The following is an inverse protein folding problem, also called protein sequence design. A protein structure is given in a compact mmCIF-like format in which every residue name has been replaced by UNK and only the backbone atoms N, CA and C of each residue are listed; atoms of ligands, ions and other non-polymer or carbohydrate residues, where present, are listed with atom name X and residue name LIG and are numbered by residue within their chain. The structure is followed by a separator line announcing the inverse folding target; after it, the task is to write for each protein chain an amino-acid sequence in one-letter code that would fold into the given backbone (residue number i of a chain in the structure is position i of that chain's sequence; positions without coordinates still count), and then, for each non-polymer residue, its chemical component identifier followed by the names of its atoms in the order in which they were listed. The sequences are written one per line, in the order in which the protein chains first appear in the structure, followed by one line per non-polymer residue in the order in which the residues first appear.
data_IF_590606162514
#
_entry.id   IF_590606162514
#
_cell.length_a   1.000
_cell.length_b   1.000
_cell.length_c   1.000
_cell.angle_alpha   90.00
_cell.angle_beta   90.00
_cell.angle_gamma   90.00
#
_symmetry.space_group_name_H-M   'P 1'
#
loop_
_entity.id
_entity.type
_entity.pdbx_description
1 polymer ?
#
# COMPACT_ATOMS: atom_id res chain seq x y z
N UNK A 1 53.65 6.91 51.47
CA UNK A 1 53.05 8.11 50.32
C UNK A 1 52.23 7.54 49.39
N UNK A 2 50.56 7.15 49.86
CA UNK A 2 49.81 6.54 49.04
C UNK A 2 49.33 7.20 47.77
N UNK A 3 49.27 6.83 46.81
CA UNK A 3 48.94 7.22 45.60
C UNK A 3 47.40 7.02 45.10
N UNK A 4 46.77 8.43 45.71
CA UNK A 4 45.03 8.06 45.45
C UNK A 4 45.36 8.35 43.67
N UNK A 5 44.43 7.19 43.45
CA UNK A 5 44.21 6.47 41.68
C UNK A 5 42.75 7.24 42.02
N UNK A 6 42.17 8.52 41.32
CA UNK A 6 41.24 8.90 40.87
C UNK A 6 40.38 8.22 40.03
N UNK A 7 39.18 7.78 40.26
CA UNK A 7 38.25 7.08 39.92
C UNK A 7 37.43 7.93 38.50
N UNK A 8 37.81 6.78 37.49
CA UNK A 8 37.59 7.35 36.26
C UNK A 8 35.82 7.98 36.84
N UNK A 9 35.94 9.34 36.38
CA UNK A 9 34.24 10.06 35.48
C UNK A 9 34.19 9.45 35.05
N UNK A 10 32.36 8.65 35.21
CA UNK A 10 31.68 7.62 34.05
C UNK A 10 30.71 9.17 34.13
N UNK A 11 31.22 9.54 32.68
CA UNK A 11 30.16 10.30 32.26
C UNK A 11 28.77 9.72 31.61
N UNK A 12 27.84 9.60 32.55
CA UNK A 12 27.05 8.83 32.24
C UNK A 12 26.16 9.73 31.11
N UNK A 13 26.40 8.79 29.75
CA UNK A 13 26.04 9.41 28.26
C UNK A 13 23.94 9.47 28.81
N UNK A 14 23.70 10.58 28.23
CA UNK A 14 22.26 10.60 28.79
C UNK A 14 21.33 10.06 27.76
N UNK A 15 20.49 9.28 28.61
CA UNK A 15 19.38 7.82 28.10
C UNK A 15 18.65 8.28 27.07
N UNK A 16 18.38 9.98 26.21
CA UNK A 16 17.86 10.84 25.45
C UNK A 16 17.95 9.82 23.98
N UNK A 17 18.52 8.52 23.40
CA UNK A 17 18.64 7.50 22.83
C UNK A 17 17.66 6.50 22.04
N UNK A 18 16.52 6.30 23.07
CA UNK A 18 15.51 5.29 22.68
C UNK A 18 14.31 5.79 22.11
N UNK A 19 13.65 6.77 22.63
CA UNK A 19 12.43 6.98 21.70
C UNK A 19 12.52 7.29 20.05
N UNK A 20 13.98 8.48 19.93
CA UNK A 20 14.43 8.68 18.49
C UNK A 20 14.72 7.41 18.11
N UNK A 21 15.20 6.05 18.54
CA UNK A 21 15.28 4.96 18.00
C UNK A 21 13.83 4.47 17.42
N UNK A 22 12.84 4.38 18.11
CA UNK A 22 11.53 4.05 18.06
C UNK A 22 10.92 4.40 16.51
N UNK A 23 11.15 5.89 17.15
CA UNK A 23 10.33 7.03 15.87
C UNK A 23 11.07 6.85 14.87
N UNK A 24 12.13 6.59 15.10
CA UNK A 24 13.09 5.83 13.73
C UNK A 24 12.67 4.95 12.68
N UNK A 25 12.42 4.30 13.49
CA UNK A 25 12.14 2.81 13.03
C UNK A 25 10.92 2.91 12.32
N UNK A 26 9.36 3.58 13.32
CA UNK A 26 8.27 3.53 12.68
C UNK A 26 8.54 4.65 11.26
N UNK A 27 9.32 5.67 10.86
CA UNK A 27 9.42 6.28 9.95
C UNK A 27 10.01 5.36 8.39
N UNK A 28 10.90 4.50 9.34
CA UNK A 28 11.63 3.58 8.36
C UNK A 28 11.07 2.75 8.00
N UNK A 29 9.91 1.87 8.51
CA UNK A 29 8.85 0.98 8.20
C UNK A 29 7.96 2.07 6.89
N UNK A 30 7.52 3.20 7.35
CA UNK A 30 6.72 3.96 6.40
C UNK A 30 7.37 4.14 4.83
N UNK A 31 8.80 4.20 4.99
CA UNK A 31 9.53 4.43 3.77
C UNK A 31 9.38 2.68 3.00
N UNK A 32 10.23 2.05 3.90
CA UNK A 32 10.05 0.32 3.65
C UNK A 32 8.42 -0.01 2.89
N UNK A 33 7.18 0.66 3.48
CA UNK A 33 6.15 -0.27 2.76
C UNK A 33 5.77 0.55 1.55
N UNK A 34 5.95 2.17 1.55
CA UNK A 34 6.25 2.78 0.17
C UNK A 34 7.17 2.32 -1.23
N UNK A 35 8.25 1.72 -0.58
CA UNK A 35 9.16 1.06 -1.48
C UNK A 35 8.92 -0.44 -1.87
N UNK A 36 8.13 -0.69 -1.31
CA UNK A 36 7.53 -2.43 -1.33
C UNK A 36 6.58 -2.31 -2.88
N UNK A 37 5.58 -1.17 -2.68
CA UNK A 37 4.50 -1.01 -3.65
C UNK A 37 5.28 -0.50 -5.26
N UNK A 38 6.54 0.32 -5.07
CA UNK A 38 7.18 1.02 -6.25
C UNK A 38 7.89 -0.31 -6.47
N UNK A 39 8.24 -1.68 -6.03
CA UNK A 39 9.26 -2.49 -6.15
C UNK A 39 8.25 -3.46 -6.96
N UNK A 40 6.91 -3.38 -6.22
CA UNK A 40 6.15 -4.56 -6.98
C UNK A 40 5.42 -4.23 -8.10
N UNK A 41 5.19 -3.23 -8.09
CA UNK A 41 4.82 -2.56 -9.82
C UNK A 41 5.88 -2.76 -10.62
N UNK A 42 7.19 -2.24 -10.28
CA UNK A 42 7.82 -2.77 -11.31
C UNK A 42 8.50 -4.01 -11.65
N UNK A 43 8.29 -5.02 -10.66
CA UNK A 43 8.26 -6.34 -10.45
C UNK A 43 7.36 -7.43 -11.82
N UNK A 44 6.20 -5.74 -11.60
CA UNK A 44 4.97 -6.95 -12.37
C UNK A 44 4.89 -6.28 -13.58
N UNK A 45 5.94 -5.62 -14.18
CA UNK A 45 6.22 -4.78 -15.35
C UNK A 45 5.37 -3.12 -15.89
N UNK A 46 5.23 -2.99 -14.70
CA UNK A 46 4.70 -1.84 -14.59
C UNK A 46 5.81 -0.20 -14.93
N UNK A 47 5.13 0.37 -15.71
CA UNK A 47 5.61 1.95 -16.04
C UNK A 47 5.00 2.58 -15.10
N UNK A 48 5.88 2.53 -14.39
CA UNK A 48 5.55 3.71 -12.72
C UNK A 48 5.11 5.36 -12.87
N UNK A 49 6.10 5.71 -14.20
CA UNK A 49 5.89 7.14 -14.77
C UNK A 49 6.05 8.37 -13.21
N UNK A 50 4.88 9.27 -13.81
CA UNK A 50 4.25 10.14 -12.33
C UNK A 50 4.17 9.64 -10.77
N UNK A 51 3.51 8.36 -10.76
CA UNK A 51 3.20 7.62 -9.88
C UNK A 51 4.56 7.01 -9.20
N UNK A 52 5.48 6.52 -9.70
CA UNK A 52 6.68 6.73 -9.41
C UNK A 52 7.45 7.06 -8.43
N UNK A 53 7.67 8.44 -8.96
CA UNK A 53 8.30 9.56 -8.39
C UNK A 53 7.67 9.86 -7.33
N UNK A 54 6.10 9.89 -7.00
CA UNK A 54 5.53 9.79 -6.04
C UNK A 54 4.94 9.04 -4.80
N UNK A 55 5.58 7.95 -5.01
CA UNK A 55 6.59 6.53 -3.89
C UNK A 55 7.68 7.26 -3.57
N UNK A 56 8.76 7.32 -4.88
CA UNK A 56 10.11 7.84 -4.29
C UNK A 56 10.34 8.81 -3.57
N UNK A 57 9.35 10.31 -3.48
CA UNK A 57 8.81 11.49 -2.75
C UNK A 57 8.95 10.71 -1.58
N UNK A 58 7.42 9.91 -1.20
CA UNK A 58 7.37 9.53 0.20
C UNK A 58 8.05 8.86 0.92
N UNK A 59 8.97 7.55 0.19
CA UNK A 59 10.41 6.89 0.30
C UNK A 59 11.09 7.61 1.09
N UNK A 60 11.22 8.84 0.45
CA UNK A 60 12.40 10.20 0.62
C UNK A 60 12.37 11.02 2.46
N UNK A 61 10.88 11.07 2.29
CA UNK A 61 10.61 12.16 2.74
C UNK A 61 10.03 10.61 4.46
N UNK A 62 9.73 9.61 4.39
CA UNK A 62 9.86 9.04 5.44
C UNK A 62 11.52 8.49 6.15
N UNK A 63 12.03 8.61 5.04
CA UNK A 63 13.97 8.62 5.38
C UNK A 63 14.38 9.27 6.02
N UNK A 64 13.94 11.15 5.45
CA UNK A 64 14.17 12.10 6.08
C UNK A 64 14.04 12.00 7.37
N UNK A 65 12.38 11.65 7.73
CA UNK A 65 11.94 11.89 9.38
C UNK A 65 12.44 10.82 9.61
N UNK A 66 13.24 9.72 9.69
CA UNK A 66 14.03 8.44 10.66
C UNK A 66 15.08 9.04 10.48
N UNK A 67 15.91 9.88 9.82
CA UNK A 67 17.04 10.16 10.70
C UNK A 67 17.31 11.63 11.19
N UNK A 68 15.59 12.49 10.60
CA UNK A 68 15.32 13.96 11.96
C UNK A 68 15.58 13.60 13.16
N UNK A 69 14.24 12.70 13.51
CA UNK A 69 14.16 12.00 15.15
C UNK A 69 14.88 11.60 15.49
N UNK A 70 16.07 11.55 14.48
CA UNK A 70 17.20 10.49 14.97
C UNK A 70 18.20 11.38 15.63
N UNK A 71 18.59 12.41 15.12
CA UNK A 71 19.73 13.74 15.23
C UNK A 71 19.19 14.79 15.87
N UNK A 72 18.27 15.54 16.03
CA UNK A 72 18.26 16.93 16.28
C UNK A 72 16.53 16.95 17.51
N UNK A 73 16.82 16.06 18.28
CA UNK A 73 15.93 15.93 19.56
C UNK A 73 14.73 16.15 19.67
N UNK A 74 14.25 17.20 20.85
CA UNK A 74 12.51 17.78 20.36
C UNK A 74 12.19 18.27 18.95
N UNK A 75 13.49 19.64 18.37
CA UNK A 75 12.90 20.08 17.00
C UNK A 75 13.00 18.92 16.04
N UNK A 76 13.65 17.79 16.11
CA UNK A 76 13.48 16.30 15.32
C UNK A 76 12.20 15.57 15.01
N UNK A 77 11.85 15.54 16.62
CA UNK A 77 10.40 14.59 16.71
C UNK A 77 9.22 16.01 15.92
N UNK A 78 9.34 16.98 16.56
CA UNK A 78 8.30 18.31 16.25
C UNK A 78 8.20 17.67 14.27
N UNK A 79 9.09 17.45 13.63
CA UNK A 79 9.22 18.30 12.33
C UNK A 79 8.85 16.22 11.58
N UNK A 80 9.51 15.42 12.67
CA UNK A 80 8.75 14.29 12.10
C UNK A 80 6.98 13.75 12.09
N UNK A 81 6.69 15.07 13.51
CA UNK A 81 5.44 14.34 13.49
C UNK A 81 4.81 15.26 11.84
N UNK A 82 5.69 16.44 11.85
CA UNK A 82 4.83 17.02 10.83
C UNK A 82 4.64 16.59 9.15
N UNK A 83 6.22 16.33 9.34
CA UNK A 83 5.96 14.93 7.81
C UNK A 83 5.33 13.57 7.52
N UNK A 84 4.99 13.04 9.03
CA UNK A 84 4.19 11.91 9.20
C UNK A 84 2.81 12.18 8.93
N UNK A 85 2.24 13.21 9.31
CA UNK A 85 0.50 13.92 9.61
C UNK A 85 0.65 14.24 7.65
N UNK A 86 2.04 14.61 7.07
CA UNK A 86 1.60 15.31 5.97
C UNK A 86 1.39 14.29 4.79
N UNK A 87 2.31 12.75 5.10
CA UNK A 87 2.65 11.82 4.59
C UNK A 87 1.14 10.97 4.86
N UNK A 88 0.37 10.69 6.07
CA UNK A 88 -0.82 10.48 6.69
C UNK A 88 -2.39 10.94 5.27
N UNK A 89 -2.09 12.50 5.67
CA UNK A 89 -3.31 12.90 4.87
C UNK A 89 -2.82 12.72 3.36
N UNK A 90 -1.64 13.02 2.83
CA UNK A 90 -1.81 12.58 1.48
C UNK A 90 -1.61 11.02 1.10
N UNK A 91 -1.52 9.85 1.48
CA UNK A 91 -1.90 8.96 1.71
C UNK A 91 -2.82 8.04 2.45
N UNK A 92 -3.59 8.77 2.56
CA UNK A 92 -5.11 8.56 3.24
C UNK A 92 -5.60 7.21 2.61
N UNK A 93 -5.66 7.09 1.88
CA UNK A 93 -6.06 6.20 0.59
C UNK A 93 -5.33 4.44 1.17
N UNK A 94 -4.67 4.58 1.38
CA UNK A 94 -3.41 3.40 1.50
C UNK A 94 -4.67 2.65 2.56
N UNK A 95 -4.87 3.40 3.67
CA UNK A 95 -5.85 2.39 4.52
C UNK A 95 -6.05 1.40 4.18
N UNK A 96 -7.29 1.61 3.10
CA UNK A 96 -8.11 0.71 2.28
C UNK A 96 -7.85 -0.57 1.80
N UNK A 97 -6.24 -0.55 1.65
CA UNK A 97 -5.81 -1.68 1.09
C UNK A 97 -5.63 -2.78 1.95
N UNK A 98 -5.88 -2.37 3.49
CA UNK A 98 -5.76 -3.37 4.93
C UNK A 98 -6.88 -4.31 4.55
N UNK A 99 -7.90 -3.60 3.73
CA UNK A 99 -8.79 -4.89 3.61
C UNK A 99 -8.99 -5.46 2.54
N UNK A 100 -7.62 -5.74 1.92
CA UNK A 100 -7.53 -6.70 0.68
C UNK A 100 -6.10 -7.89 1.21
N UNK A 101 -6.29 -8.71 2.46
CA UNK A 101 -5.38 -9.38 2.65
C UNK A 101 -4.50 -10.87 1.47
N UNK A 102 -5.18 -10.61 0.45
CA UNK A 102 -5.22 -11.88 -0.42
C UNK A 102 -3.78 -10.54 -1.69
N UNK A 103 -3.90 -9.35 -1.38
CA UNK A 103 -3.05 -9.11 -2.45
C UNK A 103 -1.86 -8.26 -1.72
N UNK A 104 -0.54 -9.09 -1.91
CA UNK A 104 0.63 -9.10 -0.91
C UNK A 104 1.38 -7.56 -1.12
N UNK A 105 1.26 -7.17 -2.26
CA UNK A 105 1.94 -6.41 -2.08
C UNK A 105 1.32 -4.78 -1.35
N UNK A 106 0.13 -4.44 -1.90
CA UNK A 106 -0.71 -3.78 -1.40
C UNK A 106 -1.10 -3.58 -0.41
N UNK A 107 -1.12 -4.99 0.88
CA UNK A 107 -1.25 -5.71 2.44
C UNK A 107 -0.34 -5.07 2.42
N UNK A 108 0.78 -5.93 2.22
CA UNK A 108 2.31 -5.24 3.07
C UNK A 108 2.66 -4.24 3.38
N UNK A 109 2.26 -3.11 1.95
CA UNK A 109 2.78 -1.83 2.08
C UNK A 109 1.95 -1.05 3.07
N UNK A 110 0.81 -1.05 2.99
CA UNK A 110 -0.33 -1.12 3.83
C UNK A 110 0.29 -0.75 5.41
N UNK A 111 -0.11 -1.82 5.45
CA UNK A 111 0.37 -2.21 7.11
C UNK A 111 1.93 -1.63 7.88
N UNK A 112 2.77 -1.97 6.51
CA UNK A 112 4.44 -1.18 6.58
C UNK A 112 3.68 0.21 7.12
N UNK A 113 3.25 0.55 6.13
CA UNK A 113 2.73 2.04 5.89
C UNK A 113 2.24 2.87 7.56
N UNK A 114 1.02 2.27 7.81
CA UNK A 114 0.20 2.82 9.20
C UNK A 114 0.56 2.17 10.43
N UNK A 115 1.18 1.07 10.86
CA UNK A 115 2.33 0.43 11.45
C UNK A 115 3.58 2.04 11.63
N UNK A 116 3.82 1.54 10.36
CA UNK A 116 5.02 2.90 10.74
C UNK A 116 4.34 4.34 11.27
N UNK A 117 3.81 4.96 10.09
CA UNK A 117 3.40 6.15 10.89
C UNK A 117 2.42 6.37 12.31
N UNK A 118 1.82 5.10 12.93
CA UNK A 118 1.46 5.34 14.29
C UNK A 118 2.49 5.42 15.37
N UNK A 119 3.37 4.06 14.68
CA UNK A 119 4.91 4.24 15.76
C UNK A 119 5.73 5.62 15.90
N UNK A 120 6.28 6.08 13.92
CA UNK A 120 6.99 6.80 14.29
C UNK A 120 5.97 8.30 14.79
N UNK A 121 4.97 8.75 14.57
CA UNK A 121 4.43 10.16 14.83
C UNK A 121 3.75 9.76 16.48
N UNK A 122 3.36 8.38 17.22
CA UNK A 122 2.95 8.65 18.66
C UNK A 122 4.16 8.48 19.45
N UNK A 123 5.21 7.91 19.10
CA UNK A 123 6.46 8.08 19.79
C UNK A 123 7.55 9.33 19.79
N UNK A 124 7.13 10.11 18.78
CA UNK A 124 7.47 11.39 18.57
C UNK A 124 6.45 12.51 18.97
N UNK A 125 5.01 12.30 19.54
CA UNK A 125 4.51 13.12 20.70
C UNK A 125 5.20 12.51 22.06
N UNK A 126 5.00 10.85 22.59
CA UNK A 126 5.59 10.47 23.45
C UNK A 126 7.03 11.72 24.27
N UNK A 127 8.24 11.35 23.53
CA UNK A 127 9.36 11.77 23.08
C UNK A 127 9.16 13.70 23.46
N UNK A 128 8.22 14.13 23.12
CA UNK A 128 8.23 15.45 23.54
C UNK A 128 7.53 15.93 24.54
N UNK A 129 6.78 14.89 24.62
CA UNK A 129 5.30 15.49 26.19
C UNK A 129 6.31 14.83 27.49
N UNK A 130 7.04 13.61 27.45
CA UNK A 130 7.87 13.48 28.57
C UNK A 130 9.55 13.95 28.19
N UNK A 131 9.46 14.95 28.01
CA UNK A 131 11.07 15.21 27.62
C UNK A 131 11.35 16.12 28.88
N UNK A 132 10.56 16.31 29.52
CA UNK A 132 11.12 16.70 31.55
C UNK A 132 10.97 15.48 32.40
N UNK A 133 10.74 13.90 31.89
CA UNK A 133 11.02 13.09 33.11
C UNK A 133 12.40 12.49 32.97
N UNK A 134 13.26 12.96 33.92
CA UNK A 134 14.29 12.62 33.84
C UNK A 134 15.25 10.96 34.05
N UNK A 135 13.95 10.30 33.99
CA UNK A 135 14.39 8.75 34.86
C UNK A 135 13.58 7.51 34.70
N UNK A 136 13.19 7.90 33.16
CA UNK A 136 12.16 6.56 32.45
C UNK A 136 13.30 5.95 31.84
N UNK A 137 13.95 4.67 32.08
CA UNK A 137 14.87 4.09 31.39
C UNK A 137 13.27 2.70 31.06
N UNK A 138 13.58 2.93 29.74
CA UNK A 138 12.63 1.72 28.67
C UNK A 138 12.12 0.50 29.62
N UNK A 139 10.79 0.80 30.33
CA UNK A 139 10.62 -0.48 30.46
C UNK A 139 10.73 -1.34 29.71
N UNK A 140 11.18 -2.81 30.07
CA UNK A 140 11.14 -4.18 29.84
C UNK A 140 9.61 -4.07 28.31
N UNK A 141 8.84 -3.75 29.44
CA UNK A 141 7.41 -3.44 28.47
C UNK A 141 7.87 -2.75 26.63
N UNK A 142 8.56 -1.61 26.68
CA UNK A 142 8.86 -1.28 25.42
C UNK A 142 9.23 -2.03 24.33
N UNK A 143 10.44 -2.51 24.89
CA UNK A 143 11.47 -3.11 23.78
C UNK A 143 10.33 -4.74 23.28
N UNK A 144 9.53 -5.11 24.55
CA UNK A 144 8.93 -6.24 23.97
C UNK A 144 7.69 -5.61 23.12
N UNK A 145 7.00 -4.83 23.57
CA UNK A 145 6.06 -3.97 22.71
C UNK A 145 6.63 -3.90 21.46
N UNK A 146 7.68 -3.21 20.87
CA UNK A 146 8.06 -3.07 19.71
C UNK A 146 8.79 -4.46 18.89
N UNK A 147 9.24 -5.56 19.82
CA UNK A 147 9.33 -6.76 19.06
C UNK A 147 8.15 -7.69 18.74
N UNK A 148 6.72 -7.61 19.63
CA UNK A 148 5.57 -7.75 19.13
C UNK A 148 5.10 -7.49 17.63
N UNK A 149 4.90 -6.23 18.06
CA UNK A 149 4.57 -5.38 17.01
C UNK A 149 5.40 -5.47 15.32
N UNK A 150 6.68 -5.68 15.48
CA UNK A 150 7.63 -6.08 14.29
C UNK A 150 6.72 -7.36 14.18
N UNK A 151 6.79 -8.56 14.82
CA UNK A 151 6.58 -9.64 14.58
C UNK A 151 4.78 -10.28 13.90
N UNK A 152 4.10 -9.00 14.37
CA UNK A 152 2.92 -8.77 14.32
C UNK A 152 3.13 -8.71 12.38
N UNK A 153 3.76 -7.01 12.40
CA UNK A 153 4.00 -6.93 10.48
C UNK A 153 4.40 -8.08 9.99
N UNK A 154 5.60 -8.83 10.74
CA UNK A 154 6.31 -9.84 9.61
C UNK A 154 5.07 -10.87 9.36
N UNK A 155 4.40 -11.30 10.77
CA UNK A 155 3.26 -12.69 10.33
C UNK A 155 2.31 -12.13 9.48
N UNK A 156 1.79 -10.79 9.51
CA UNK A 156 1.16 -10.08 8.69
C UNK A 156 1.23 -10.46 7.05
N UNK A 157 2.27 -9.88 6.99
CA UNK A 157 2.93 -10.06 5.56
C UNK A 157 2.99 -11.34 5.04
N UNK A 158 3.54 -12.54 5.89
CA UNK A 158 3.44 -13.60 5.56
C UNK A 158 2.56 -14.81 5.64
N UNK A 159 1.22 -14.48 6.04
CA UNK A 159 0.27 -14.96 6.05
C UNK A 159 -0.50 -13.75 4.76
N UNK A 160 -0.46 -12.79 4.60
CA UNK A 160 -0.96 -12.58 3.11
C UNK A 160 0.21 -13.13 1.88
N UNK A 161 1.00 -13.24 1.82
CA UNK A 161 1.72 -13.86 0.68
C UNK A 161 1.16 -15.08 0.54
N UNK A 162 1.23 -16.13 1.63
CA UNK A 162 0.51 -17.09 1.48
C UNK A 162 -0.92 -17.15 1.21
N UNK A 163 -2.09 -16.15 1.81
CA UNK A 163 -3.17 -15.92 0.92
C UNK A 163 -2.88 -15.70 -0.58
N UNK A 164 -2.18 -14.45 -1.32
CA UNK A 164 -1.64 -14.63 -2.41
C UNK A 164 -1.87 -15.43 -3.71
N UNK A 165 -0.52 -16.59 -3.07
CA UNK A 165 -0.56 -17.47 -3.87
C UNK A 165 -1.62 -18.68 -3.65
N UNK A 166 -2.54 -18.99 -2.71
CA UNK A 166 -2.97 -19.62 -2.39
C UNK A 166 -4.86 -19.62 -2.70
N UNK A 167 -4.97 -18.35 -3.25
CA UNK A 167 -5.86 -18.01 -3.25
C UNK A 167 -6.25 -17.49 -4.85
N UNK A 168 -4.50 -17.47 -5.50
CA UNK A 168 -4.98 -17.59 -7.00
C UNK A 168 -5.74 -18.51 -7.55
N UNK A 169 -6.63 -17.59 -8.60
CA UNK A 169 -7.74 -18.16 -9.59
C UNK A 169 -6.81 -18.27 -10.73
N UNK A 170 -6.66 -19.39 -11.62
CA UNK A 170 -6.90 -19.35 -13.26
C UNK A 170 -7.92 -20.24 -13.61
N UNK A 171 -8.22 -19.76 -14.96
CA UNK A 171 -9.82 -19.96 -15.79
C UNK A 171 -9.68 -20.79 -16.70
N UNK A 172 -10.06 -21.80 -16.81
CA UNK A 172 -10.36 -22.27 -17.82
C UNK A 172 -11.40 -21.93 -19.28
N UNK A 173 -10.46 -21.06 -20.24
CA UNK A 173 -11.27 -20.03 -21.40
C UNK A 173 -11.75 -20.61 -22.22
N UNK A 174 -13.19 -20.64 -22.38
CA UNK A 174 -13.59 -21.48 -23.47
C UNK A 174 -12.90 -20.80 -25.05
N UNK A 175 -13.66 -21.64 -25.85
CA UNK A 175 -13.50 -21.19 -27.07
C UNK A 175 -13.91 -19.92 -27.60
N UNK A 176 -13.31 -18.87 -28.49
CA UNK A 176 -13.76 -17.96 -28.54
C UNK A 176 -14.02 -16.83 -27.40
N UNK A 177 -13.39 -16.82 -26.30
CA UNK A 177 -13.92 -15.58 -25.47
C UNK A 177 -12.61 -14.91 -25.61
N UNK A 178 -13.15 -13.26 -25.14
CA UNK A 178 -12.06 -12.16 -24.68
C UNK A 178 -11.57 -11.80 -23.99
N UNK A 179 -10.27 -11.85 -24.42
CA UNK A 179 -9.39 -11.41 -23.40
C UNK A 179 -9.46 -10.14 -23.04
N UNK A 180 -9.45 -10.40 -21.48
CA UNK A 180 -9.18 -8.75 -20.75
C UNK A 180 -8.32 -8.84 -20.12
N UNK A 181 -7.29 -7.87 -20.67
CA UNK A 181 -6.16 -8.12 -19.70
C UNK A 181 -5.80 -6.46 -18.84
N UNK A 182 -5.83 -6.82 -17.68
CA UNK A 182 -5.50 -5.27 -16.53
C UNK A 182 -4.14 -5.16 -16.82
N UNK A 183 -3.43 -4.25 -16.99
CA UNK A 183 -2.15 -3.60 -16.69
C UNK A 183 -1.62 -2.54 -16.02
N UNK A 184 -0.87 -1.83 -16.08
CA UNK A 184 -0.55 -0.32 -15.63
C UNK A 184 -1.34 0.46 -15.31
N UNK A 185 -2.51 -0.05 -14.32
CA UNK A 185 -3.99 0.19 -14.06
C UNK A 185 -4.76 0.86 -15.20
N UNK A 186 -4.57 0.21 -16.37
CA UNK A 186 -4.88 -0.13 -17.43
C UNK A 186 -6.02 -1.04 -17.60
N UNK A 187 -7.13 -1.42 -19.06
CA UNK A 187 -7.54 -2.33 -19.73
C UNK A 187 -6.37 -2.10 -21.08
N UNK A 188 -5.91 -3.52 -21.20
CA UNK A 188 -5.46 -3.58 -22.34
C UNK A 188 -6.02 -3.03 -23.72
N UNK A 189 -6.85 -2.86 -23.85
CA UNK A 189 -7.59 -2.11 -24.80
C UNK A 189 -8.82 -1.11 -24.39
N UNK A 190 -8.85 -0.15 -25.21
CA UNK A 190 -9.69 0.97 -25.08
C UNK A 190 -11.57 0.83 -25.75
N UNK A 191 -11.20 -0.48 -26.00
CA UNK A 191 -12.83 -0.81 -26.77
C UNK A 191 -12.72 -2.28 -27.04
N UNK A 192 -13.52 -3.21 -26.18
CA UNK A 192 -13.73 -4.42 -26.60
C UNK A 192 -15.37 -4.74 -27.51
N UNK A 193 -15.31 -5.68 -28.11
CA UNK A 193 -16.28 -5.62 -28.74
C UNK A 193 -17.08 -7.33 -28.87
N UNK A 194 -18.24 -7.39 -28.80
CA UNK A 194 -19.36 -8.47 -28.06
C UNK A 194 -20.37 -8.22 -29.12
N UNK A 195 -20.99 -9.32 -29.87
CA UNK A 195 -22.08 -9.39 -30.17
C UNK A 195 -23.39 -8.85 -29.30
N UNK A 196 -24.37 -8.42 -30.33
CA UNK A 196 -25.98 -8.30 -30.05
C UNK A 196 -26.94 -9.30 -29.64
N UNK A 197 -27.32 -9.49 -28.67
CA UNK A 197 -28.32 -10.95 -28.79
C UNK A 197 -27.74 -11.85 -28.52
N UNK A 198 -26.49 -12.11 -28.41
CA UNK A 198 -25.26 -12.92 -28.19
C UNK A 198 -25.21 -13.75 -27.22
N UNK A 199 -25.20 -14.36 -26.32
CA UNK A 199 -23.96 -15.02 -25.12
C UNK A 199 -22.43 -14.34 -25.24
N UNK A 200 -21.71 -13.50 -24.38
CA UNK A 200 -20.15 -13.61 -24.54
C UNK A 200 -19.78 -13.78 -23.49
N UNK A 201 -18.44 -14.56 -23.66
CA UNK A 201 -17.43 -14.28 -22.30
C UNK A 201 -16.37 -13.65 -22.52
N UNK A 202 -16.22 -12.78 -21.60
CA UNK A 202 -14.64 -12.11 -20.81
C UNK A 202 -14.11 -13.19 -20.14
N UNK A 203 -12.95 -13.71 -20.40
CA UNK A 203 -11.79 -13.89 -19.31
C UNK A 203 -10.86 -12.69 -19.03
N UNK A 204 -11.12 -12.41 -17.68
CA UNK A 204 -10.11 -11.23 -17.19
C UNK A 204 -9.04 -11.58 -16.48
N UNK A 205 -7.74 -10.97 -16.95
CA UNK A 205 -6.44 -11.34 -16.39
C UNK A 205 -5.50 -10.10 -15.48
N UNK A 206 -5.66 -10.43 -14.12
CA UNK A 206 -4.68 -9.12 -13.72
C UNK A 206 -3.29 -9.40 -13.31
N UNK A 207 -3.19 -8.41 -14.13
CA UNK A 207 -1.20 -8.72 -14.42
C UNK A 207 -0.46 -7.67 -13.63
N UNK A 208 -1.42 -6.84 -12.74
CA UNK A 208 -0.59 -5.95 -12.24
C UNK A 208 -0.41 -6.72 -10.53
N UNK A 209 0.49 -5.56 -9.87
CA UNK A 209 0.73 -5.97 -8.80
C UNK A 209 -0.30 -5.23 -7.55
N UNK A 210 -0.84 -5.41 -8.03
CA UNK A 210 -2.45 -4.47 -7.18
C UNK A 210 -4.01 -5.55 -8.00
N UNK A 211 -4.70 -5.31 -6.31
CA UNK A 211 -6.12 -5.87 -6.87
C UNK A 211 -6.95 -5.47 -7.78
N UNK A 212 -7.73 -5.34 -9.02
CA UNK A 212 -8.42 -5.02 -9.50
C UNK A 212 -10.18 -5.55 -9.27
N UNK A 213 -11.06 -5.13 -10.12
CA UNK A 213 -12.46 -5.69 -10.77
C UNK A 213 -12.91 -5.11 -12.02
N UNK A 214 -13.62 -5.68 -12.31
CA UNK A 214 -14.64 -5.66 -13.82
C UNK A 214 -15.53 -5.54 -13.15
N UNK A 215 -16.34 -3.72 -13.93
CA UNK A 215 -17.74 -3.55 -13.47
C UNK A 215 -18.21 -3.08 -14.95
N UNK A 216 -19.45 -3.29 -15.01
CA UNK A 216 -20.37 -2.69 -16.44
C UNK A 216 -21.69 -2.40 -15.96
N UNK A 217 -21.85 -1.26 -15.44
CA UNK A 217 -23.28 -0.78 -14.50
C UNK A 217 -24.43 -1.08 -15.34
N UNK A 218 -24.18 -0.47 -16.53
CA UNK A 218 -25.26 -1.00 -17.52
C UNK A 218 -25.92 -2.07 -17.92
N UNK A 219 -24.98 -2.96 -17.64
CA UNK A 219 -25.34 -4.49 -17.67
C UNK A 219 -25.91 -4.74 -16.04
N UNK A 220 -25.44 -4.47 -15.21
CA UNK A 220 -25.72 -5.10 -14.01
C UNK A 220 -24.49 -5.88 -13.66
N UNK A 221 -23.24 -5.99 -14.48
CA UNK A 221 -22.31 -6.71 -14.29
C UNK A 221 -20.99 -6.31 -13.56
N UNK A 222 -20.89 -7.38 -12.35
CA UNK A 222 -19.80 -7.37 -11.12
C UNK A 222 -18.93 -8.49 -11.37
N UNK A 223 -17.37 -8.35 -11.67
CA UNK A 223 -16.88 -9.26 -11.40
C UNK A 223 -16.34 -9.96 -9.99
N UNK A 224 -16.55 -8.44 -9.08
CA UNK A 224 -15.78 -8.73 -7.84
C UNK A 224 -14.27 -8.63 -7.93
N UNK A 225 -13.86 -8.94 -7.22
CA UNK A 225 -12.14 -9.05 -6.81
C UNK A 225 -11.14 -9.57 -7.36
N UNK A 226 -10.70 -9.38 -8.18
CA UNK A 226 -9.63 -10.25 -8.66
C UNK A 226 -8.20 -9.57 -8.13
N UNK A 227 -7.61 -10.64 -7.35
CA UNK A 227 -6.07 -10.21 -7.13
C UNK A 227 -4.88 -10.18 -8.20
N UNK A 228 -3.85 -9.81 -7.84
CA UNK A 228 -2.37 -10.16 -8.62
C UNK A 228 -2.05 -11.06 -8.79
N UNK A 229 -1.72 -11.54 -10.49
CA UNK A 229 -2.11 -12.85 -11.32
C UNK A 229 -3.17 -14.08 -11.58
N UNK A 230 -4.42 -13.45 -11.10
CA UNK A 230 -6.06 -14.03 -10.70
C UNK A 230 -6.19 -14.04 -12.54
N UNK A 231 -7.28 -14.71 -12.59
CA UNK A 231 -7.84 -14.48 -13.69
C UNK A 231 -9.55 -15.00 -13.38
N UNK A 232 -10.91 -14.51 -13.95
CA UNK A 232 -12.01 -14.40 -13.81
C UNK A 232 -12.49 -14.42 -15.41
N UNK A 233 -13.84 -15.65 -15.02
CA UNK A 233 -14.58 -15.35 -16.53
C UNK A 233 -15.81 -14.73 -15.86
N UNK A 234 -16.34 -13.93 -17.11
CA UNK A 234 -17.65 -13.02 -16.62
C UNK A 234 -18.37 -13.36 -18.32
N UNK A 235 -19.64 -13.89 -17.62
CA UNK A 235 -20.73 -14.04 -18.79
C UNK A 235 -21.28 -13.15 -19.24
N UNK A 236 -21.50 -12.32 -20.42
CA UNK A 236 -22.65 -11.00 -20.83
C UNK A 236 -23.65 -12.10 -21.29
N UNK A 237 -25.24 -11.72 -21.14
CA UNK A 237 -25.91 -12.41 -21.75
C UNK A 237 -26.58 -11.73 -22.40
N UNK A 238 -26.54 -12.43 -23.22
CA UNK A 238 -27.02 -11.09 -25.02
C UNK A 238 -27.85 -9.93 -24.55
N UNK A 239 -26.39 -9.56 -24.71
CA UNK A 239 -26.50 -7.76 -24.49
C UNK A 239 -27.38 -6.93 -25.22
N UNK A 240 -27.96 -6.21 -25.61
CA UNK A 240 -28.72 -5.21 -25.82
C UNK A 240 -27.64 -4.26 -27.25
N UNK A 241 -27.96 -4.27 -28.42
CA UNK A 241 -26.71 -3.68 -28.95
C UNK A 241 -26.32 -1.57 -28.53
N UNK A 242 -25.40 -1.54 -28.43
CA UNK A 242 -25.08 -0.34 -28.39
C UNK A 242 -23.01 -0.64 -27.18
N UNK A 243 -22.95 0.95 -27.07
CA UNK A 243 -21.64 1.26 -26.41
C UNK A 243 -21.71 1.10 -24.92
N UNK A 244 -21.69 0.41 -23.94
CA UNK A 244 -21.63 0.46 -22.69
C UNK A 244 -20.04 0.56 -22.02
N UNK A 245 -20.03 1.50 -21.06
CA UNK A 245 -18.82 2.01 -20.62
C UNK A 245 -18.45 0.49 -19.47
N UNK A 246 -16.79 -0.33 -19.34
CA UNK A 246 -16.00 -1.30 -18.33
C UNK A 246 -15.44 -0.18 -17.42
N UNK A 247 -15.59 -0.57 -16.27
CA UNK A 247 -14.77 0.07 -15.05
C UNK A 247 -13.40 -0.65 -14.48
N UNK A 248 -12.64 -0.30 -13.77
CA UNK A 248 -12.20 -0.64 -11.96
C UNK A 248 -12.95 0.66 -11.20
N UNK A 249 -13.85 -0.63 -10.26
CA UNK A 249 -14.54 0.25 -9.39
C UNK A 249 -13.28 0.97 -8.16
N UNK A 250 -11.61 0.36 -7.92
CA UNK A 250 -11.05 0.76 -7.04
C UNK A 250 -10.19 1.90 -7.70
N UNK A 251 -9.87 2.03 -9.16
CA UNK A 251 -9.39 2.91 -9.98
C UNK A 251 -10.06 3.90 -10.81
N UNK A 252 -11.26 3.85 -10.21
CA UNK A 252 -11.92 5.23 -11.21
C UNK A 252 -12.36 5.89 -10.29
N UNK A 253 -12.83 7.37 -10.70
CA UNK A 253 -13.36 8.53 -10.06
C UNK A 253 -14.75 8.59 -10.46
N UNK A 254 -15.64 8.47 -11.38
CA UNK A 254 -16.56 8.58 -11.69
C UNK A 254 -17.14 6.84 -12.35
N UNK A 255 -17.55 5.89 -11.95
CA UNK A 255 -18.08 4.71 -12.00
C UNK A 255 -19.87 4.99 -12.43
N UNK A 256 -20.29 6.20 -12.78
CA UNK A 256 -21.70 6.43 -13.13
C UNK A 256 -21.98 6.95 -14.38
N UNK A 257 -20.35 7.29 -15.29
CA UNK A 257 -20.10 8.26 -16.52
C UNK A 257 -20.70 7.02 -17.30
N UNK A 258 -21.41 7.70 -18.52
CA UNK A 258 -21.26 6.89 -19.75
C UNK A 258 -20.44 6.95 -20.47
N UNK A 259 -19.55 7.76 -20.45
CA UNK A 259 -18.14 7.61 -21.18
C UNK A 259 -17.00 8.02 -19.89
N UNK A 260 -15.75 7.18 -20.01
CA UNK A 260 -14.79 7.33 -19.50
C UNK A 260 -14.40 8.45 -18.81
N UNK A 261 -13.50 8.75 -18.50
CA UNK A 261 -12.42 9.78 -18.17
C UNK A 261 -11.32 9.54 -18.64
N UNK A 262 -10.47 10.26 -18.94
CA UNK A 262 -8.93 9.67 -19.38
C UNK A 262 -7.89 9.52 -18.21
N UNK A 263 -8.35 9.98 -17.13
CA UNK A 263 -7.57 9.21 -15.81
C UNK A 263 -8.30 8.14 -14.86
N UNK A 264 -9.26 7.48 -15.41
CA UNK A 264 -9.85 6.66 -15.01
C UNK A 264 -9.24 4.91 -15.59
N UNK A 265 -9.10 4.11 -14.53
CA UNK A 265 -9.07 2.77 -15.48
C UNK A 265 -10.49 2.20 -16.16
N UNK A 266 -10.34 2.66 -17.15
CA UNK A 266 -11.73 2.67 -17.61
C UNK A 266 -11.88 2.33 -19.47
N UNK A 267 -12.93 1.67 -19.79
CA UNK A 267 -12.87 1.27 -21.54
C UNK A 267 -13.99 1.64 -21.76
N UNK A 268 -14.51 0.94 -23.14
CA UNK A 268 -15.69 0.77 -23.70
C UNK A 268 -16.13 -0.74 -24.22
N UNK A 269 -16.86 -1.18 -23.84
CA UNK A 269 -17.53 -2.18 -24.17
C UNK A 269 -18.59 -1.99 -25.59
N UNK A 270 -18.49 -1.89 -26.77
CA UNK A 270 -19.05 -2.25 -27.97
C UNK A 270 -19.73 -3.55 -28.41
N UNK A 271 -21.07 -3.52 -28.05
CA UNK A 271 -22.28 -4.30 -28.59
C UNK A 271 -22.59 -4.06 -29.99
N UNK A 272 -22.34 -4.70 -30.85
CA UNK A 272 -23.09 -4.99 -32.46
C UNK A 272 -24.03 -5.66 -32.81
#
# INVERSE_FOLDING_TARGET
MASSVAAPTVVAGHPKAKWARVASLGFALVAAGMALWLIGGLLAGQSMGEEGAFFVLAIVVGLVAAVVVRRFGTVGHAIGITLGLGLAVMFFWVAFSLAIPGSFVEFSGAVMFVMGLATGVGYSIGAIVRRHELHVDPTRGETRAMRVMLGIVVLAMVVSGVLNLTTRSSVAAPAGAIAVEQANFEFSQATYTVQAGEDSTLVIHNRDAFTHDLVIPALGIESGLITPGSEKLVTILAPPAGDVAIYCSLHSSDTGAKVPAEDDMAAMLSVK
#
